data_IF_947282553755
#
_entry.id   IF_947282553755
#
_cell.length_a   1.000
_cell.length_b   1.000
_cell.length_c   1.000
_cell.angle_alpha   90.00
_cell.angle_beta   90.00
_cell.angle_gamma   90.00
#
_symmetry.space_group_name_H-M   'P 1'
#
loop_
_entity.id
_entity.type
_entity.pdbx_description
1 polymer ?
#
# COMPACT_ATOMS: atom_id res chain seq x y z
N UNK A 1 -14.20 16.79 -16.83
CA UNK A 1 -13.22 15.83 -15.72
C UNK A 1 -12.46 15.70 -16.61
N UNK A 2 -11.22 15.63 -16.41
CA UNK A 2 -9.52 15.41 -16.79
C UNK A 2 -9.69 14.02 -16.70
N UNK A 3 -9.54 13.07 -17.52
CA UNK A 3 -9.44 11.43 -17.12
C UNK A 3 -7.34 11.56 -17.47
N UNK A 4 -6.70 12.52 -17.35
CA UNK A 4 -5.37 11.96 -17.66
C UNK A 4 -4.92 12.96 -16.11
N UNK A 5 -3.79 11.70 -15.70
CA UNK A 5 -3.34 12.73 -14.34
C UNK A 5 -2.69 13.59 -14.94
N UNK A 6 -2.60 14.87 -13.59
CA UNK A 6 -2.00 15.95 -13.47
C UNK A 6 -0.61 16.00 -13.27
N UNK A 7 0.32 14.58 -12.83
CA UNK A 7 1.61 13.75 -12.49
C UNK A 7 2.76 14.30 -14.15
N UNK A 8 3.57 15.02 -13.79
CA UNK A 8 4.97 15.05 -14.96
C UNK A 8 5.51 13.80 -14.90
N UNK A 9 5.43 13.19 -16.57
CA UNK A 9 6.40 11.78 -16.15
C UNK A 9 7.56 11.81 -15.96
N UNK A 10 7.97 13.02 -15.84
CA UNK A 10 9.72 13.27 -14.98
C UNK A 10 9.56 13.10 -13.05
N UNK A 11 8.94 13.47 -12.99
CA UNK A 11 8.51 13.68 -11.71
C UNK A 11 8.30 12.00 -11.07
N UNK A 12 7.86 11.30 -11.91
CA UNK A 12 7.01 10.02 -12.23
C UNK A 12 8.28 8.90 -11.93
N UNK A 13 9.03 9.51 -13.02
CA UNK A 13 10.30 8.33 -13.18
C UNK A 13 11.38 8.71 -12.04
N UNK A 14 11.34 10.11 -11.85
CA UNK A 14 12.38 10.13 -10.80
C UNK A 14 12.10 9.18 -9.40
N UNK A 15 11.18 9.22 -9.25
CA UNK A 15 10.49 8.71 -7.93
C UNK A 15 10.63 6.94 -8.14
N UNK A 16 9.71 6.52 -9.06
CA UNK A 16 9.95 4.84 -9.43
C UNK A 16 11.33 4.71 -9.54
N UNK A 17 11.96 5.07 -9.96
CA UNK A 17 13.78 4.80 -10.35
C UNK A 17 14.48 4.49 -9.32
N UNK A 18 14.33 5.94 -8.28
CA UNK A 18 14.79 5.62 -6.73
C UNK A 18 14.22 4.36 -5.72
N UNK A 19 13.12 4.56 -6.00
CA UNK A 19 12.25 3.08 -5.32
C UNK A 19 13.08 1.80 -5.88
N UNK A 20 12.62 1.66 -7.36
CA UNK A 20 14.11 0.42 -7.75
C UNK A 20 15.00 0.45 -7.31
N UNK A 21 16.36 1.29 -7.49
CA UNK A 21 17.42 1.18 -6.53
C UNK A 21 17.31 0.78 -5.07
N UNK A 22 17.22 1.14 -4.26
CA UNK A 22 16.45 0.59 -3.15
C UNK A 22 15.98 -0.64 -2.96
N UNK A 23 15.39 -1.27 -3.92
CA UNK A 23 14.06 -2.42 -3.45
C UNK A 23 15.41 -3.45 -4.20
N UNK A 24 15.82 -3.06 -5.01
CA UNK A 24 17.39 -3.64 -5.79
C UNK A 24 18.56 -3.97 -5.06
N UNK A 25 18.67 -3.50 -4.29
CA UNK A 25 19.63 -2.91 -3.34
C UNK A 25 19.38 -3.65 -1.75
N UNK A 26 18.45 -3.93 -1.64
CA UNK A 26 17.58 -4.72 -0.62
C UNK A 26 17.84 -6.43 -1.22
N UNK A 27 17.86 -6.78 -2.51
CA UNK A 27 18.24 -8.27 -3.16
C UNK A 27 16.56 -8.56 -3.85
N UNK A 28 15.47 -7.93 -3.32
CA UNK A 28 14.20 -7.71 -3.92
C UNK A 28 13.91 -7.34 -5.66
N UNK A 29 13.20 -8.59 -6.09
CA UNK A 29 12.87 -8.54 -7.70
C UNK A 29 11.91 -8.30 -8.02
N UNK A 30 11.41 -7.09 -9.11
CA UNK A 30 10.53 -6.98 -10.21
C UNK A 30 9.60 -7.99 -10.43
N UNK A 31 8.12 -7.98 -9.73
CA UNK A 31 7.57 -8.83 -10.32
C UNK A 31 6.44 -8.60 -11.41
N UNK A 32 5.83 -9.00 -12.54
CA UNK A 32 4.88 -8.48 -13.19
C UNK A 32 3.60 -8.99 -13.01
N UNK A 33 3.08 -8.22 -11.92
CA UNK A 33 1.63 -8.74 -11.71
C UNK A 33 0.52 -8.11 -12.13
N UNK A 34 0.89 -7.42 -13.25
CA UNK A 34 -0.06 -6.83 -14.07
C UNK A 34 -1.10 -7.54 -14.85
N UNK A 35 -0.12 -9.26 -15.35
CA UNK A 35 -0.27 -9.72 -16.60
C UNK A 35 -1.46 -11.18 -15.63
N UNK A 36 -1.98 -10.64 -14.43
CA UNK A 36 -2.75 -11.04 -13.89
C UNK A 36 -4.00 -10.65 -13.35
N UNK A 37 -5.29 -11.49 -13.79
CA UNK A 37 -6.29 -11.03 -12.91
C UNK A 37 -6.96 -11.77 -11.72
N UNK A 38 -7.27 -11.21 -10.26
CA UNK A 38 -7.59 -12.35 -8.95
C UNK A 38 -8.55 -11.40 -8.45
N UNK A 39 -9.57 -11.86 -8.10
CA UNK A 39 -10.84 -11.68 -7.12
C UNK A 39 -10.09 -11.06 -5.86
N UNK A 40 -8.75 -11.50 -5.54
CA UNK A 40 -8.15 -10.98 -4.05
C UNK A 40 -7.47 -10.22 -4.16
N UNK A 41 -7.00 -9.27 -5.25
CA UNK A 41 -6.55 -8.20 -5.74
C UNK A 41 -7.68 -6.83 -5.37
N UNK A 42 -8.69 -7.24 -4.47
CA UNK A 42 -9.71 -6.10 -3.80
C UNK A 42 -9.15 -5.71 -2.50
N UNK A 43 -9.40 -4.48 -2.49
CA UNK A 43 -8.48 -3.70 -0.91
C UNK A 43 -9.67 -3.72 -0.20
N UNK A 44 -9.11 -3.06 0.98
CA UNK A 44 -9.82 -3.26 2.23
C UNK A 44 -11.59 -2.34 2.40
N UNK A 45 -11.64 -1.56 1.64
CA UNK A 45 -12.95 -0.93 1.73
C UNK A 45 -13.80 -1.51 0.21
N UNK A 46 -14.53 -2.38 0.61
CA UNK A 46 -15.84 -3.05 -0.43
C UNK A 46 -16.40 -2.10 -1.27
N UNK A 47 -16.42 -0.96 -1.09
CA UNK A 47 -17.05 -0.25 -1.36
C UNK A 47 -16.55 0.33 -2.80
N UNK A 48 -15.17 0.11 -3.13
CA UNK A 48 -14.36 0.97 -3.63
C UNK A 48 -14.41 -0.41 -5.23
N UNK A 49 -14.68 -1.68 -4.68
CA UNK A 49 -14.34 -2.56 -5.74
C UNK A 49 -15.27 -2.18 -7.13
N UNK A 50 -14.75 -2.13 -8.12
CA UNK A 50 -15.10 -2.36 -9.60
C UNK A 50 -14.99 -3.77 -10.38
N UNK A 51 -15.60 -3.86 -10.95
CA UNK A 51 -15.44 -5.70 -11.60
C UNK A 51 -15.26 -5.08 -13.32
N UNK A 52 -14.50 -6.78 -14.13
CA UNK A 52 -15.17 -6.15 -15.18
C UNK A 52 -15.00 -7.65 -16.17
N UNK A 53 -15.81 -7.53 -17.57
CA UNK A 53 -15.96 -9.28 -17.76
C UNK A 53 -14.59 -8.98 -18.98
N UNK A 54 -13.83 -10.37 -18.54
CA UNK A 54 -12.95 -11.08 -19.29
C UNK A 54 -12.86 -12.75 -19.12
N UNK A 55 -12.85 -13.16 -20.61
CA UNK A 55 -12.74 -14.38 -21.16
C UNK A 55 -14.31 -14.97 -20.50
N UNK A 56 -15.50 -13.96 -20.63
CA UNK A 56 -16.81 -14.28 -19.96
C UNK A 56 -17.02 -14.50 -18.74
N UNK A 57 -16.29 -14.09 -17.77
CA UNK A 57 -16.36 -14.06 -16.37
C UNK A 57 -16.07 -12.75 -15.90
N UNK A 58 -17.05 -12.29 -14.85
CA UNK A 58 -16.18 -11.25 -14.02
C UNK A 58 -15.05 -11.62 -13.27
N UNK A 59 -14.32 -10.11 -12.97
CA UNK A 59 -13.45 -9.79 -12.45
C UNK A 59 -12.82 -8.70 -11.82
N UNK A 60 -12.43 -8.83 -10.53
CA UNK A 60 -11.96 -7.40 -10.17
C UNK A 60 -10.82 -6.49 -10.74
N UNK A 61 -11.56 -5.40 -10.69
CA UNK A 61 -10.35 -4.18 -11.49
C UNK A 61 -9.04 -4.34 -10.45
N UNK A 62 -7.61 -4.42 -10.74
CA UNK A 62 -6.87 -4.54 -10.07
C UNK A 62 -6.93 -2.53 -8.55
N UNK A 63 -6.90 -3.33 -7.94
CA UNK A 63 -6.87 -2.22 -6.54
C UNK A 63 -5.12 -2.71 -5.61
N UNK A 64 -4.68 -3.51 -6.04
CA UNK A 64 -3.05 -3.68 -4.99
C UNK A 64 -2.49 -5.06 -6.17
N UNK A 65 -1.27 -4.89 -5.93
CA UNK A 65 -0.64 -6.18 -6.22
C UNK A 65 0.11 -7.29 -5.62
N UNK A 66 -0.19 -6.90 -4.11
CA UNK A 66 -0.07 -7.33 -2.95
C UNK A 66 -0.17 -9.03 -2.40
N UNK A 67 -1.21 -9.22 -3.29
CA UNK A 67 -1.82 -10.47 -3.12
C UNK A 67 -0.94 -11.49 -4.06
N UNK A 68 -0.52 -10.97 -5.22
CA UNK A 68 0.18 -11.85 -6.18
C UNK A 68 1.77 -11.81 -5.24
N UNK A 69 1.98 -10.85 -5.02
CA UNK A 69 3.91 -10.58 -4.61
C UNK A 69 3.87 -11.48 -3.06
N UNK A 70 2.88 -11.89 -2.41
CA UNK A 70 2.23 -12.38 -1.33
C UNK A 70 2.56 -14.24 -1.92
N UNK A 71 1.71 -14.51 -3.19
CA UNK A 71 2.01 -15.78 -3.88
C UNK A 71 3.15 -16.02 -4.10
N UNK A 72 3.97 -15.19 -5.19
CA UNK A 72 4.84 -15.30 -5.13
C UNK A 72 6.47 -15.70 -4.08
N UNK A 73 6.10 -15.09 -3.07
CA UNK A 73 7.11 -15.46 -2.41
C UNK A 73 6.83 -16.44 -1.66
N UNK A 74 5.34 -16.79 -1.16
CA UNK A 74 5.16 -18.15 -0.72
C UNK A 74 5.35 -19.13 -1.48
N UNK A 75 5.21 -19.33 -2.70
CA UNK A 75 5.82 -20.63 -3.84
C UNK A 75 7.28 -19.99 -4.06
N UNK A 76 8.10 -19.32 -3.79
CA UNK A 76 9.28 -19.36 -3.87
C UNK A 76 9.92 -19.09 -2.58
N UNK A 77 10.05 -19.31 -1.82
CA UNK A 77 10.78 -18.70 -0.40
C UNK A 77 12.16 -18.50 -0.29
N UNK A 78 12.93 -19.17 -1.18
CA UNK A 78 14.42 -18.95 -1.60
C UNK A 78 14.79 -17.31 -1.61
N UNK A 79 13.61 -16.88 -1.91
CA UNK A 79 13.99 -15.35 -2.66
C UNK A 79 13.68 -14.17 -1.90
N UNK A 80 14.38 -13.63 -1.68
CA UNK A 80 14.54 -12.51 -0.78
C UNK A 80 13.10 -12.03 -0.21
N UNK A 81 12.54 -11.49 -1.67
CA UNK A 81 11.15 -11.00 -2.14
C UNK A 81 11.10 -10.54 -3.35
N UNK A 82 10.13 -9.77 -3.53
CA UNK A 82 9.25 -8.81 -4.68
C UNK A 82 8.47 -7.65 -4.73
N UNK A 83 8.84 -7.01 -5.37
CA UNK A 83 8.25 -6.08 -5.75
C UNK A 83 7.66 -5.48 -6.59
N UNK A 84 6.66 -4.51 -7.13
CA UNK A 84 6.26 -4.41 -8.09
C UNK A 84 5.60 -2.87 -8.35
N UNK A 85 5.13 -2.62 -9.21
CA UNK A 85 4.54 -1.19 -9.99
C UNK A 85 2.96 -1.52 -10.48
N UNK A 86 1.98 -1.00 -10.04
CA UNK A 86 0.93 -1.52 -10.03
C UNK A 86 0.17 -0.28 -10.41
N UNK A 87 -1.25 -0.37 -11.45
CA UNK A 87 -2.03 0.49 -10.89
C UNK A 87 -3.50 -0.06 -10.32
N UNK A 88 -3.67 1.22 -9.52
CA UNK A 88 -4.95 0.64 -8.45
C UNK A 88 -5.95 1.63 -8.87
N UNK A 89 -7.14 0.50 -9.06
CA UNK A 89 -8.60 1.32 -9.68
C UNK A 89 -9.52 1.06 -8.73
N UNK A 90 -9.49 2.52 -7.74
CA UNK A 90 -11.13 2.52 -6.92
C UNK A 90 -12.00 3.47 -7.56
N UNK A 91 -12.89 2.61 -7.03
CA UNK A 91 -14.37 3.81 -7.36
C UNK A 91 -14.55 4.38 -6.35
N UNK A 92 -13.63 5.03 -5.37
CA UNK A 92 -13.87 5.93 -4.51
C UNK A 92 -15.53 6.71 -4.87
N UNK A 93 -16.38 6.71 -3.73
CA UNK A 93 -17.70 7.40 -3.85
C UNK A 93 -17.58 9.04 -3.65
N UNK A 94 -16.88 9.65 -3.12
CA UNK A 94 -16.95 11.15 -2.54
C UNK A 94 -14.87 10.85 -2.47
N UNK A 95 -14.15 11.54 -3.68
CA UNK A 95 -12.50 11.59 -3.23
C UNK A 95 -12.45 12.63 -2.92
N UNK A 96 -11.39 12.84 -2.06
CA UNK A 96 -10.55 14.30 -1.39
C UNK A 96 -9.65 14.54 -2.39
N UNK A 97 -10.33 15.72 -3.10
CA UNK A 97 -9.04 16.93 -4.35
C UNK A 97 -7.99 16.49 -3.42
N UNK A 98 -6.89 16.34 -4.65
CA UNK A 98 -5.42 16.16 -4.34
C UNK A 98 -5.08 14.87 -3.13
N UNK A 99 -5.89 14.03 -2.64
CA UNK A 99 -5.73 13.24 -1.67
C UNK A 99 -6.06 12.04 -2.49
N UNK A 100 -7.27 11.90 -3.22
CA UNK A 100 -7.50 10.86 -3.49
C UNK A 100 -8.28 10.86 -4.68
N UNK A 101 -7.26 9.95 -6.13
CA UNK A 101 -7.17 9.27 -7.53
C UNK A 101 -8.09 8.21 -7.35
N UNK A 102 -8.64 8.26 -8.46
CA UNK A 102 -9.70 6.65 -8.75
C UNK A 102 -8.50 5.90 -9.26
N UNK A 103 -7.35 6.00 -9.80
CA UNK A 103 -6.75 5.51 -10.68
C UNK A 103 -5.41 6.13 -10.19
N UNK A 104 -4.45 5.70 -9.66
CA UNK A 104 -3.57 5.75 -9.30
C UNK A 104 -2.59 4.61 -9.33
N UNK A 105 -0.92 5.11 -8.95
CA UNK A 105 0.01 4.21 -9.50
C UNK A 105 0.58 4.31 -7.64
N UNK A 106 0.75 2.83 -7.46
CA UNK A 106 1.67 1.79 -6.14
C UNK A 106 2.79 1.40 -7.07
N UNK A 107 3.53 1.51 -5.72
CA UNK A 107 4.91 0.61 -5.45
C UNK A 107 5.07 -0.03 -4.69
N UNK A 108 4.79 -1.43 -4.91
CA UNK A 108 3.90 -2.65 -3.54
C UNK A 108 5.86 -3.51 -3.43
N UNK A 109 5.50 -3.87 -2.00
CA UNK A 109 6.95 -5.20 -1.99
C UNK A 109 6.15 -5.68 -0.63
N UNK A 110 6.68 -7.08 -0.95
CA UNK A 110 6.85 -8.36 0.00
C UNK A 110 8.21 -8.78 0.09
N UNK A 111 8.26 -9.24 1.46
CA UNK A 111 9.59 -9.98 1.65
C UNK A 111 9.45 -10.14 2.86
N UNK A 112 10.57 -11.40 3.37
CA UNK A 112 10.73 -12.07 4.40
C UNK A 112 11.03 -10.98 5.67
N UNK A 113 10.20 -11.54 6.46
CA UNK A 113 10.49 -10.35 8.08
C UNK A 113 9.30 -10.33 8.52
N UNK A 114 9.42 -9.91 9.79
CA UNK A 114 8.21 -9.17 11.18
C UNK A 114 8.08 -7.72 10.91
N UNK A 115 6.93 -7.50 11.58
CA UNK A 115 7.05 -5.98 12.02
C UNK A 115 8.03 -5.02 11.74
N UNK A 116 9.28 -5.84 13.15
CA UNK A 116 10.43 -5.12 13.53
C UNK A 116 11.38 -4.55 11.80
N UNK A 117 11.22 -5.84 11.37
CA UNK A 117 11.87 -5.80 9.59
C UNK A 117 11.51 -4.96 9.18
N UNK A 118 10.36 -5.00 8.80
CA UNK A 118 9.12 -4.11 8.15
C UNK A 118 9.44 -2.67 8.55
N UNK A 119 9.73 -2.19 9.60
CA UNK A 119 9.66 -0.87 10.51
C UNK A 119 11.24 -0.36 10.15
N UNK A 120 12.40 -1.41 10.31
CA UNK A 120 14.12 -0.88 9.72
C UNK A 120 13.69 -0.92 8.08
N UNK A 121 13.26 -1.62 7.23
CA UNK A 121 13.32 -1.27 5.57
C UNK A 121 12.50 -0.01 5.36
N UNK A 122 11.31 0.89 6.31
CA UNK A 122 10.87 1.33 5.61
C UNK A 122 11.33 2.94 6.45
N UNK A 123 11.97 2.73 6.98
CA UNK A 123 13.05 3.85 7.99
C UNK A 123 14.13 4.12 6.92
N UNK A 124 14.92 3.19 6.04
CA UNK A 124 15.76 2.64 5.86
C UNK A 124 15.62 3.79 4.26
N UNK A 125 14.09 3.25 4.20
CA UNK A 125 14.06 3.43 2.48
C UNK A 125 13.79 5.30 2.47
N UNK A 126 13.18 5.81 3.89
CA UNK A 126 12.95 7.51 3.74
C UNK A 126 14.18 8.29 4.00
N UNK A 127 14.89 7.14 4.74
CA UNK A 127 16.36 7.84 4.18
C UNK A 127 17.21 8.21 3.04
N UNK A 128 17.24 6.55 2.27
CA UNK A 128 17.57 6.34 1.28
C UNK A 128 17.29 7.46 0.03
N UNK A 129 15.64 7.34 0.40
CA UNK A 129 14.75 8.94 -0.50
C UNK A 129 15.56 10.09 -0.08
N UNK A 130 15.78 10.44 0.75
CA UNK A 130 16.80 12.05 1.60
C UNK A 130 15.75 12.76 2.26
N UNK A 131 14.96 12.14 2.57
CA UNK A 131 13.56 12.65 3.73
C UNK A 131 14.77 12.83 5.20
N UNK A 132 15.91 12.99 5.48
CA UNK A 132 16.78 12.73 6.80
C UNK A 132 16.97 11.88 7.59
N UNK A 133 17.29 12.32 8.32
CA UNK A 133 17.96 10.85 8.94
C UNK A 133 16.73 10.17 9.97
N UNK A 134 16.96 9.06 11.11
CA UNK A 134 15.91 8.48 11.39
C UNK A 134 15.44 9.47 13.08
N UNK A 135 16.65 10.23 13.63
CA UNK A 135 16.36 10.96 14.49
C UNK A 135 14.93 12.12 14.13
N UNK A 136 14.95 12.27 12.98
CA UNK A 136 13.92 13.43 12.33
C UNK A 136 12.74 12.50 12.53
N UNK A 137 12.36 11.16 12.44
CA UNK A 137 11.12 10.44 12.55
C UNK A 137 10.27 10.16 13.82
N UNK A 138 9.06 10.71 13.71
CA UNK A 138 8.35 10.00 14.87
C UNK A 138 7.39 8.61 14.77
N UNK A 139 7.60 8.21 15.69
CA UNK A 139 6.92 6.85 16.21
C UNK A 139 5.82 6.88 17.09
N UNK A 140 4.37 6.28 17.01
CA UNK A 140 3.48 6.45 17.96
C UNK A 140 2.48 5.25 17.73
N UNK A 141 2.49 4.71 18.34
CA UNK A 141 1.03 3.68 18.39
C UNK A 141 0.00 4.52 17.97
N UNK A 142 -0.75 4.07 17.88
CA UNK A 142 -2.37 4.36 17.03
C UNK A 142 -2.82 4.68 18.21
N UNK A 143 -3.06 4.02 19.37
CA UNK A 143 -4.46 4.19 20.19
C UNK A 143 -3.59 5.71 21.28
N UNK A 144 -1.75 5.54 21.34
CA UNK A 144 -1.79 6.48 22.09
C UNK A 144 -1.75 8.03 20.80
N UNK A 145 -1.44 7.83 20.00
CA UNK A 145 -1.99 8.77 18.85
C UNK A 145 -3.27 9.47 19.25
N UNK A 146 -4.33 8.65 19.08
CA UNK A 146 -5.75 8.90 19.15
C UNK A 146 -5.85 9.32 20.26
N UNK A 147 -5.47 8.97 21.64
CA UNK A 147 -5.63 9.53 22.83
C UNK A 147 -5.31 11.27 23.23
N UNK A 148 -3.86 11.44 22.00
CA UNK A 148 -3.41 12.73 21.88
C UNK A 148 -4.05 13.31 20.98
N UNK A 149 -4.52 12.93 20.31
CA UNK A 149 -5.60 13.84 19.11
C UNK A 149 -6.67 14.32 19.94
N UNK A 150 -7.50 13.72 21.06
CA UNK A 150 -8.78 13.41 21.45
C UNK A 150 -9.87 12.68 20.67
N UNK A 151 -9.47 11.65 19.96
CA UNK A 151 -10.66 11.21 19.09
C UNK A 151 -10.31 9.31 19.21
N UNK A 152 -11.44 8.93 18.83
CA UNK A 152 -11.52 7.27 18.72
C UNK A 152 -10.86 6.79 17.16
N UNK A 153 -11.22 7.63 16.05
CA UNK A 153 -10.49 7.35 14.83
C UNK A 153 -9.81 8.70 14.50
N UNK A 154 -8.58 8.26 13.96
CA UNK A 154 -7.55 8.71 12.85
C UNK A 154 -8.12 8.55 11.50
N UNK A 155 -8.18 10.11 11.22
CA UNK A 155 -8.66 10.24 9.87
C UNK A 155 -7.55 11.58 9.17
N UNK A 156 -8.23 11.28 7.66
CA UNK A 156 -6.93 12.53 7.18
C UNK A 156 -6.32 13.94 7.50
N UNK A 157 -7.84 14.26 8.23
CA UNK A 157 -7.81 15.83 8.86
C UNK A 157 -6.55 15.77 10.01
N UNK A 158 -6.78 14.63 10.93
CA UNK A 158 -6.02 14.16 11.71
C UNK A 158 -4.79 13.81 11.57
N UNK A 159 -4.11 13.51 10.42
CA UNK A 159 -3.27 13.39 9.74
C UNK A 159 -2.37 14.68 9.42
N UNK A 160 -3.22 15.57 8.79
CA UNK A 160 -2.90 16.86 8.88
C UNK A 160 -2.42 17.70 9.67
N UNK A 161 -3.33 17.72 10.63
CA UNK A 161 -3.13 18.36 12.57
C UNK A 161 -1.39 17.61 12.49
N UNK A 162 -1.60 16.40 12.47
CA UNK A 162 -0.18 16.11 13.18
C UNK A 162 1.26 16.73 12.39
N UNK A 163 0.74 17.26 11.04
CA UNK A 163 2.37 17.82 10.47
C UNK A 163 2.34 19.16 10.55
N UNK A 164 1.04 19.56 10.76
CA UNK A 164 0.81 20.97 10.73
C UNK A 164 1.04 21.86 12.17
N UNK A 165 0.37 21.18 13.24
CA UNK A 165 0.55 21.38 14.57
C UNK A 165 1.22 21.11 15.46
N UNK A 166 1.61 19.48 15.32
CA UNK A 166 2.62 18.77 16.01
C UNK A 166 3.92 19.43 15.31
N UNK A 167 4.01 19.69 13.94
CA UNK A 167 5.18 19.73 13.44
C UNK A 167 6.34 18.35 13.20
N UNK A 168 5.21 17.55 12.84
CA UNK A 168 6.00 16.30 12.05
C UNK A 168 5.97 15.96 11.14
N UNK A 169 6.80 16.00 10.15
CA UNK A 169 7.17 15.97 8.87
C UNK A 169 6.67 14.57 8.51
N UNK A 170 7.67 13.65 9.29
CA UNK A 170 7.48 11.88 9.18
C UNK A 170 7.16 11.47 10.41
N UNK A 171 5.32 11.04 9.93
CA UNK A 171 5.43 10.24 11.46
C UNK A 171 4.73 8.62 10.80
N UNK A 172 5.59 7.91 11.70
CA UNK A 172 5.02 6.62 11.78
C UNK A 172 3.88 6.25 12.65
N UNK A 173 3.00 5.64 12.21
CA UNK A 173 1.34 5.80 12.94
C UNK A 173 1.96 3.50 13.02
N UNK A 174 1.34 3.42 14.13
CA UNK A 174 1.62 1.58 14.46
C UNK A 174 0.79 1.48 15.33
N UNK A 175 0.59 -0.43 14.89
CA UNK A 175 -0.72 -1.09 16.23
C UNK A 175 -1.90 -0.51 15.82
N UNK A 176 -2.59 -0.91 15.08
CA UNK A 176 -3.79 -0.65 14.46
C UNK A 176 -5.13 -1.54 14.72
N UNK A 177 -6.01 -0.79 15.91
CA UNK A 177 -6.83 -1.74 16.86
C UNK A 177 -7.74 -2.52 15.71
N UNK A 178 -8.58 -3.45 15.82
CA UNK A 178 -9.32 -4.26 15.37
C UNK A 178 -10.28 -3.54 14.66
N UNK A 179 -11.00 -2.59 15.57
CA UNK A 179 -12.26 -1.58 15.20
C UNK A 179 -11.72 -1.18 14.02
N UNK A 180 -10.42 -0.54 13.66
CA UNK A 180 -10.50 -0.25 12.43
C UNK A 180 -10.61 -0.86 11.21
N UNK A 181 -10.43 -1.84 11.26
CA UNK A 181 -10.77 -3.16 10.07
C UNK A 181 -9.37 -3.31 9.12
N UNK A 182 -8.94 -3.35 10.09
CA UNK A 182 -7.12 -3.76 9.18
C UNK A 182 -7.46 -5.25 8.07
N UNK A 183 -6.65 -5.06 7.37
CA UNK A 183 -7.06 -6.05 6.16
C UNK A 183 -6.56 -7.50 6.40
N UNK A 184 -7.55 -8.36 6.27
CA UNK A 184 -7.85 -10.10 7.14
C UNK A 184 -6.66 -10.63 6.93
N UNK A 185 -5.63 -10.44 6.28
CA UNK A 185 -3.95 -11.22 5.94
C UNK A 185 -3.14 -10.54 6.86
N UNK A 186 -3.81 -9.35 7.56
CA UNK A 186 -2.62 -9.00 8.46
C UNK A 186 -2.56 -9.30 9.80
N UNK A 187 -1.12 -9.75 10.42
CA UNK A 187 -0.71 -10.48 11.58
C UNK A 187 -1.56 -9.62 12.74
N UNK A 188 -2.68 -10.45 13.29
CA UNK A 188 -3.00 -10.15 14.62
C UNK A 188 -2.31 -10.30 16.31
N UNK A 189 -2.10 -9.20 16.85
CA UNK A 189 -1.85 -9.48 18.26
C UNK A 189 -2.51 -9.12 19.12
N UNK A 190 -3.26 -9.95 20.05
CA UNK A 190 -4.46 -9.26 21.41
C UNK A 190 -5.44 -8.58 20.02
N UNK A 191 -5.81 -7.35 20.53
CA UNK A 191 -6.81 -6.58 19.63
C UNK A 191 -6.15 -5.60 19.05
N UNK A 192 -4.74 -5.44 18.15
CA UNK A 192 -4.01 -4.88 17.66
C UNK A 192 -3.39 -5.91 16.20
N UNK A 193 -3.54 -5.12 15.22
CA UNK A 193 -2.68 -5.59 13.76
C UNK A 193 -1.26 -5.08 13.85
N UNK A 194 -0.41 -5.68 13.49
CA UNK A 194 0.48 -5.55 13.04
C UNK A 194 1.05 -4.36 11.95
N UNK A 195 0.29 -3.32 11.89
CA UNK A 195 0.38 -2.45 10.64
C UNK A 195 0.80 -1.30 10.85
N UNK A 196 1.65 -0.42 9.64
CA UNK A 196 2.60 1.06 9.74
C UNK A 196 1.85 1.60 9.00
N UNK A 197 1.20 2.48 8.98
CA UNK A 197 1.21 3.73 8.07
C UNK A 197 2.22 4.68 8.04
N UNK A 198 3.03 5.13 7.49
CA UNK A 198 3.93 6.07 7.32
C UNK A 198 3.48 7.68 6.27
N UNK A 199 2.66 8.72 7.92
CA UNK A 199 2.64 9.53 7.48
C UNK A 199 3.81 10.70 6.53
N UNK A 200 3.44 11.05 5.22
CA UNK A 200 5.03 12.63 5.37
C UNK A 200 3.97 13.24 4.89
N UNK A 201 4.22 14.40 5.43
CA UNK A 201 3.77 16.04 5.45
C UNK A 201 2.05 15.92 5.37
N UNK A 202 1.27 15.07 6.27
CA UNK A 202 0.15 15.05 6.52
C UNK A 202 -0.74 14.17 5.75
N UNK A 203 -0.24 13.42 4.98
CA UNK A 203 -0.77 12.37 4.32
C UNK A 203 0.18 11.11 4.30
N UNK A 204 -0.91 9.49 4.43
CA UNK A 204 0.19 8.73 4.47
C UNK A 204 0.22 8.51 3.42
N UNK A 205 1.29 8.14 2.91
CA UNK A 205 2.08 7.71 1.76
C UNK A 205 2.81 6.37 1.75
N UNK A 206 2.72 5.40 2.84
CA UNK A 206 2.99 4.34 2.80
C UNK A 206 2.20 3.61 3.62
N UNK A 207 1.30 2.14 3.39
CA UNK A 207 0.87 1.23 4.16
C UNK A 207 1.34 0.33 3.88
N UNK A 208 1.45 -0.55 5.22
CA UNK A 208 2.30 -1.83 5.17
C UNK A 208 1.63 -2.89 6.51
N UNK A 209 2.45 -4.05 6.40
CA UNK A 209 1.83 -4.76 7.60
C UNK A 209 2.95 -5.94 7.94
N UNK A 210 2.61 -6.43 8.18
CA UNK A 210 3.29 -7.63 8.94
C UNK A 210 1.97 -8.91 8.69
N UNK A 211 2.49 -10.40 7.63
CA UNK A 211 1.40 -10.67 7.24
C UNK A 211 0.91 -12.16 8.28
N UNK A 212 0.09 -12.45 8.92
CA UNK A 212 -0.76 -13.36 9.45
C UNK A 212 -0.18 -14.72 8.99
N UNK A 213 0.35 -16.30 9.47
CA UNK A 213 0.40 -17.23 9.37
C UNK A 213 -0.35 -18.07 10.10
N UNK A 214 -1.41 -17.35 10.78
CA UNK A 214 -2.60 -18.19 11.03
C UNK A 214 -3.78 -18.89 10.08
N UNK A 215 -3.47 -19.72 9.67
CA UNK A 215 -4.52 -19.76 8.85
C UNK A 215 -6.18 -19.83 8.90
N UNK A 216 -6.10 -20.03 9.95
CA UNK A 216 -8.01 -20.24 10.48
C UNK A 216 -8.22 -18.75 11.08
N UNK A 217 -7.19 -17.74 12.13
CA UNK A 217 -7.42 -16.59 11.67
C UNK A 217 -7.55 -16.32 10.55
N UNK A 218 -7.25 -15.88 9.60
CA UNK A 218 -7.44 -15.15 8.31
C UNK A 218 -8.24 -15.55 7.69
N UNK A 219 -8.78 -17.14 7.83
CA UNK A 219 -10.02 -16.78 6.80
C UNK A 219 -11.33 -16.64 7.97
N UNK A 220 -11.10 -16.39 9.40
CA UNK A 220 -12.06 -15.80 9.90
C UNK A 220 -12.43 -14.23 9.87
N UNK A 221 -11.25 -13.73 9.72
CA UNK A 221 -11.11 -12.37 9.29
C UNK A 221 -11.36 -12.24 7.96
N UNK A 222 -11.22 -12.79 7.49
CA UNK A 222 -11.76 -12.84 5.90
C UNK A 222 -13.21 -12.65 5.83
N UNK A 223 -14.10 -13.21 6.65
CA UNK A 223 -15.67 -13.54 6.97
C UNK A 223 -15.85 -12.36 7.77
N UNK A 224 -15.49 -11.62 8.97
CA UNK A 224 -15.44 -10.85 9.27
C UNK A 224 -15.10 -9.00 9.39
N UNK A 225 -14.06 -8.90 8.81
CA UNK A 225 -13.78 -8.07 8.68
C UNK A 225 -14.69 -6.65 7.41
N UNK A 226 -14.83 -5.43 8.33
CA UNK A 226 -15.56 -4.42 7.75
C UNK A 226 -16.99 -4.87 8.06
N UNK A 227 -17.21 -5.52 9.54
CA UNK A 227 -18.83 -6.50 9.76
C UNK A 227 -18.93 -7.13 8.52
N UNK A 228 -18.53 -8.65 8.18
CA UNK A 228 -18.28 -9.44 7.16
C UNK A 228 -18.70 -8.74 5.20
N UNK A 229 -18.91 -7.01 5.18
CA UNK A 229 -19.02 -6.39 4.24
C UNK A 229 -18.18 -6.73 3.05
N UNK A 230 -16.90 -6.99 3.47
CA UNK A 230 -15.81 -7.47 2.61
C UNK A 230 -16.28 -8.46 1.40
N UNK A 231 -16.45 -9.72 2.56
CA UNK A 231 -17.09 -11.45 1.84
C UNK A 231 -18.16 -11.12 1.11
N UNK A 232 -19.16 -10.53 1.91
CA UNK A 232 -20.67 -10.31 1.12
C UNK A 232 -20.58 -9.70 -0.16
N UNK A 233 -19.58 -8.60 -0.34
CA UNK A 233 -19.51 -7.99 -1.68
C UNK A 233 -19.04 -8.55 -2.53
N UNK A 234 -17.89 -9.39 -1.79
CA UNK A 234 -16.99 -10.00 -3.10
C UNK A 234 -17.94 -11.36 -3.90
N UNK A 235 -18.87 -12.08 -2.83
CA UNK A 235 -19.69 -13.20 -3.23
C UNK A 235 -20.94 -12.26 -4.39
N UNK A 236 -21.28 -11.10 -4.26
CA UNK A 236 -22.71 -10.70 -4.81
C UNK A 236 -21.90 -10.30 -6.21
N UNK A 237 -20.34 -10.10 -6.33
CA UNK A 237 -19.86 -9.65 -7.76
C UNK A 237 -19.17 -10.83 -8.57
N UNK A 238 -18.61 -11.96 -8.08
CA UNK A 238 -17.73 -12.56 -8.52
C UNK A 238 -18.57 -13.83 -7.99
N UNK A 239 -19.64 -14.52 -7.22
CA UNK A 239 -19.95 -15.80 -6.76
C UNK A 239 -18.92 -16.59 -5.49
N UNK A 240 -20.01 -16.74 -4.58
CA UNK A 240 -19.68 -17.26 -2.94
C UNK A 240 -18.37 -18.66 -3.49
N UNK A 241 -18.91 -19.31 -4.20
CA UNK A 241 -18.15 -20.68 -4.28
C UNK A 241 -16.60 -20.54 -5.19
N UNK A 242 -16.63 -19.07 -5.86
CA UNK A 242 -15.29 -18.81 -6.48
C UNK A 242 -14.81 -18.22 -5.87
N UNK A 243 -15.26 -17.21 -5.01
CA UNK A 243 -14.48 -16.80 -3.89
C UNK A 243 -13.67 -17.71 -3.01
N UNK A 244 -14.09 -18.36 -2.24
CA UNK A 244 -14.30 -19.27 -1.26
C UNK A 244 -13.32 -20.03 -1.98
N UNK A 245 -13.24 -20.63 -3.19
CA UNK A 245 -12.06 -21.62 -3.72
C UNK A 245 -10.72 -20.89 -3.75
N UNK A 246 -11.05 -19.06 -4.18
CA UNK A 246 -9.95 -18.81 -4.55
C UNK A 246 -8.92 -18.27 -3.15
N UNK A 247 -9.76 -17.90 -1.83
CA UNK A 247 -9.47 -17.91 -0.65
C UNK A 247 -8.68 -19.33 -0.12
N UNK A 248 -8.79 -19.99 -0.42
CA UNK A 248 -9.05 -21.19 -0.12
C UNK A 248 -7.44 -21.82 -0.20
N UNK A 249 -7.61 -21.62 -1.69
CA UNK A 249 -6.24 -21.87 -2.75
C UNK A 249 -5.42 -21.14 -1.92
N UNK A 250 -5.48 -19.99 -1.25
CA UNK A 250 -3.92 -18.80 -1.11
C UNK A 250 -4.17 -19.42 -0.07
N UNK A 251 -4.77 -20.04 1.62
CA UNK A 251 -5.09 -20.67 2.91
C UNK A 251 -3.91 -21.85 2.55
N UNK A 252 -4.02 -22.86 1.52
CA UNK A 252 -3.48 -23.36 1.47
C UNK A 252 -1.42 -23.53 1.24
N UNK A 253 -1.76 -22.22 0.46
CA UNK A 253 0.24 -22.23 0.77
C UNK A 253 0.92 -22.30 1.69
N UNK A 254 2.17 -22.23 1.75
CA UNK A 254 3.17 -23.05 3.38
C UNK A 254 3.20 -21.63 3.61
N UNK A 255 2.65 -21.03 4.63
CA UNK A 255 2.85 -19.76 4.94
C UNK A 255 4.22 -19.40 5.78
N UNK A 256 4.97 -18.27 5.59
CA UNK A 256 5.88 -18.12 6.44
C UNK A 256 6.17 -16.73 7.06
N UNK A 257 6.83 -16.08 7.51
CA UNK A 257 6.51 -14.95 8.23
C UNK A 257 7.50 -13.56 7.19
N UNK A 258 6.60 -12.89 6.67
CA UNK A 258 6.67 -11.94 5.83
C UNK A 258 5.84 -11.04 6.29
N UNK A 259 6.84 -9.34 5.40
CA UNK A 259 5.90 -8.54 5.80
C UNK A 259 6.04 -7.87 4.20
N UNK A 260 5.37 -6.25 4.22
CA UNK A 260 5.25 -5.92 2.92
C UNK A 260 4.10 -4.76 3.12
N UNK A 261 4.14 -3.86 1.46
CA UNK A 261 3.25 -2.88 1.91
C UNK A 261 2.89 -2.02 0.56
N UNK A 262 2.31 -1.42 0.20
CA UNK A 262 2.18 -0.30 -0.96
C UNK A 262 2.43 1.25 -0.68
N UNK A 263 2.90 1.81 -1.54
CA UNK A 263 3.71 3.40 -1.62
C UNK A 263 2.49 3.74 -2.73
N UNK A 264 2.09 4.53 -2.21
CA UNK A 264 0.66 5.47 -3.17
C UNK A 264 1.99 6.87 -3.93
N UNK A 265 1.82 6.38 -5.30
CA UNK A 265 3.11 7.05 -6.38
C UNK A 265 2.43 8.70 -6.75
N UNK A 266 0.93 8.27 -6.85
CA UNK A 266 0.72 9.18 -7.54
C UNK A 266 -0.64 9.99 -6.86
N UNK A 267 -0.78 10.99 -5.97
CA UNK A 267 0.15 12.10 -5.88
C UNK A 267 0.85 11.79 -4.53
N UNK A 268 0.91 10.72 -3.85
CA UNK A 268 1.43 10.53 -2.63
C UNK A 268 2.74 11.33 -2.21
N UNK A 269 3.11 9.81 -3.19
CA UNK A 269 5.06 10.21 -2.89
C UNK A 269 5.64 11.06 -3.64
N UNK A 270 4.93 11.66 -4.86
CA UNK A 270 5.37 12.30 -5.89
C UNK A 270 5.14 14.05 -4.77
N UNK A 271 4.21 14.25 -3.74
CA UNK A 271 3.89 15.32 -3.28
C UNK A 271 5.10 15.05 -2.17
N UNK A 272 5.46 14.36 -1.14
CA UNK A 272 6.33 14.29 -0.45
C UNK A 272 7.51 14.81 -0.72
N UNK A 273 8.29 14.23 -1.68
CA UNK A 273 9.64 14.96 -2.65
C UNK A 273 9.27 16.20 -2.92
N UNK A 274 8.22 16.69 -3.00
CA UNK A 274 8.29 18.18 -3.81
C UNK A 274 8.48 18.62 -1.98
N UNK A 275 7.78 18.61 -1.00
CA UNK A 275 7.70 19.54 0.21
C UNK A 275 8.82 18.97 0.49
N UNK A 276 9.43 17.87 0.84
CA UNK A 276 11.39 17.64 1.07
C UNK A 276 12.30 18.76 0.45
N UNK A 277 11.83 19.27 -0.79
CA UNK A 277 12.36 19.97 -1.53
C UNK A 277 14.00 18.98 -2.40
N UNK A 278 13.44 17.22 -2.65
CA UNK A 278 14.30 16.15 -2.73
C UNK A 278 14.12 15.49 -4.44
N UNK A 279 12.57 16.56 -4.96
CA UNK A 279 12.30 16.25 -6.03
C UNK A 279 12.81 17.83 -7.03
N UNK A 280 13.96 17.17 -8.06
CA UNK A 280 14.97 18.22 -8.93
C UNK A 280 13.81 18.70 -9.57
N UNK A 281 13.88 20.65 -10.16
CA UNK A 281 13.87 20.76 -11.01
C UNK A 281 14.24 20.40 -12.24
N UNK A 282 12.83 20.21 -13.05
CA UNK A 282 13.01 19.88 -14.54
C UNK A 282 12.81 21.18 -15.28
N UNK A 283 13.68 21.57 -16.51
CA UNK A 283 13.71 22.59 -17.43
C UNK A 283 12.65 21.76 -18.70
N UNK A 284 12.37 22.74 -19.29
CA UNK A 284 11.59 22.30 -20.32
C UNK A 284 12.57 22.09 -21.70
N UNK A 285 12.30 20.93 -21.95
CA UNK A 285 12.79 20.70 -23.35
C UNK A 285 12.85 21.54 -24.21
N UNK A 286 14.43 22.17 -24.32
CA UNK A 286 14.26 22.89 -25.99
C UNK A 286 15.10 22.40 -26.87
N UNK A 287 14.43 22.67 -28.14
CA UNK A 287 14.93 21.48 -29.42
C UNK A 287 15.87 21.54 -29.70
N UNK A 288 17.03 22.58 -29.02
CA UNK A 288 17.98 22.78 -29.67
C UNK A 288 19.28 21.11 -29.10
N UNK A 289 18.75 20.08 -28.51
CA UNK A 289 19.14 18.67 -28.52
C UNK A 289 18.23 17.91 -29.71
N UNK A 290 18.26 18.49 -30.98
CA UNK A 290 17.94 16.74 -32.06
C UNK A 290 19.10 15.72 -31.61
N UNK A 291 18.87 15.24 -31.19
CA UNK A 291 19.91 13.79 -31.28
C UNK A 291 19.75 13.44 -32.86
N UNK A 292 20.68 13.67 -33.21
CA UNK A 292 21.13 12.94 -34.70
C UNK A 292 20.70 11.77 -34.49
N UNK A 293 19.63 10.67 -35.15
CA UNK A 293 19.77 9.38 -35.03
C UNK A 293 20.57 9.23 -36.54
#
# INVERSE_FOLDING_TARGET
>A
MSFISSTDPREYDFAIDRLRIFFRSKGLIEAPVQQQVSILAACEDPRTIMDFTFGGESWAMPQTGQMLLEYYLLTNPDVRGYYCISTSYRNEPDPIPGRHDRVFQMFEFETHGDMQTLLRLETALLIHLGFGSKNMFRFMDYMDTAHALGVQEITAEHEEKIWKEWHHDIFFLSHFPQYTSPFWNMKKVGDVANKIDVILYGMETIGSAERSTDVNEMRDLFHTISNGMYAQMLYAKFGKSRVEKRLENFLALPMITRCGGGIGITPRMIRALKLAGIMPAFTPYHQEAAIEL
#
